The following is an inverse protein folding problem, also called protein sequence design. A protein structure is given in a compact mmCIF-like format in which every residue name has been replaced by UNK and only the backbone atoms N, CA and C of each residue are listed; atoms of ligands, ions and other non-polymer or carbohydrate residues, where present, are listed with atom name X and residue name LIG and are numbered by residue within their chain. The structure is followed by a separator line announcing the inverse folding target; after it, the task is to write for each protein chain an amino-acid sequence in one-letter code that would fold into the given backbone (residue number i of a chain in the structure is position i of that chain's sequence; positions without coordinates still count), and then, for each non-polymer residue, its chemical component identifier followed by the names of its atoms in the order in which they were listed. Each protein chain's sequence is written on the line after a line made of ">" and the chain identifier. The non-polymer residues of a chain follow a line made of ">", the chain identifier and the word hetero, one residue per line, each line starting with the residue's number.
data_IF_063462542551
#
_entry.id   IF_063462542551
#
_cell.length_a   1.000
_cell.length_b   1.000
_cell.length_c   1.000
_cell.angle_alpha   90.00
_cell.angle_beta   90.00
_cell.angle_gamma   90.00
#
_symmetry.space_group_name_H-M   'P 1'
#
loop_
_entity.id
_entity.type
_entity.pdbx_description
1 polymer ?
#
# COMPACT_ATOMS: atom_id res chain seq x y z
N UNK A 1 -22.00 -30.89 34.93
CA UNK A 1 -21.26 -29.80 33.85
C UNK A 1 -20.10 -30.23 33.58
N UNK A 2 -19.89 -30.45 32.50
CA UNK A 2 -18.57 -31.03 32.00
C UNK A 2 -18.18 -29.76 31.35
N UNK A 3 -16.77 -29.18 31.74
CA UNK A 3 -15.77 -28.04 30.75
C UNK A 3 -15.82 -29.10 29.75
N UNK A 4 -15.95 -28.58 28.80
CA UNK A 4 -15.06 -29.29 27.46
C UNK A 4 -14.31 -27.58 27.10
N UNK A 5 -12.73 -27.86 27.50
CA UNK A 5 -11.32 -27.52 27.11
C UNK A 5 -11.64 -27.86 25.72
N UNK A 6 -12.12 -26.77 24.96
CA UNK A 6 -11.39 -26.77 23.19
C UNK A 6 -9.90 -25.89 23.11
N UNK A 7 -9.05 -26.93 23.45
CA UNK A 7 -7.52 -26.51 22.99
C UNK A 7 -7.65 -26.46 21.51
N UNK A 8 -7.47 -25.19 21.38
CA UNK A 8 -7.36 -24.19 19.14
C UNK A 8 -6.07 -25.09 19.43
N UNK A 9 -5.97 -25.76 18.19
CA UNK A 9 -4.61 -26.59 17.32
C UNK A 9 -4.80 -25.79 15.73
N UNK A 10 -3.23 -24.75 16.26
CA UNK A 10 -3.10 -23.93 15.27
C UNK A 10 -2.36 -25.33 14.43
N UNK A 11 -3.00 -25.52 13.08
CA UNK A 11 -2.27 -25.98 12.12
C UNK A 11 -0.90 -25.31 10.90
N UNK A 12 0.22 -25.56 11.67
CA UNK A 12 1.01 -25.29 10.99
C UNK A 12 0.87 -25.05 9.27
N UNK A 13 0.90 -24.44 8.40
CA UNK A 13 1.07 -24.74 6.65
C UNK A 13 2.01 -24.06 6.14
N UNK A 14 2.77 -24.93 5.94
CA UNK A 14 4.12 -24.40 4.95
C UNK A 14 4.46 -23.56 4.08
N UNK A 15 4.44 -22.03 4.26
CA UNK A 15 5.04 -21.03 3.52
C UNK A 15 6.18 -20.56 2.86
N UNK A 16 6.53 -20.79 1.56
CA UNK A 16 7.48 -20.31 1.12
C UNK A 16 7.51 -18.35 1.42
N UNK A 17 8.16 -18.54 2.71
CA UNK A 17 8.32 -16.85 3.71
C UNK A 17 8.92 -15.98 2.10
N UNK A 18 8.55 -14.56 2.15
CA UNK A 18 9.50 -13.60 1.35
C UNK A 18 10.58 -13.83 2.60
N UNK A 19 11.61 -14.24 2.40
CA UNK A 19 13.07 -13.90 3.60
C UNK A 19 13.61 -12.65 3.35
N UNK A 20 12.89 -11.53 2.74
CA UNK A 20 13.47 -10.60 2.44
C UNK A 20 12.87 -9.31 3.73
N UNK A 21 12.14 -9.70 4.48
CA UNK A 21 11.63 -9.08 5.43
C UNK A 21 11.87 -9.30 7.24
N UNK A 22 13.01 -10.26 6.99
CA UNK A 22 13.84 -10.93 8.27
C UNK A 22 14.70 -9.55 8.43
N UNK A 23 15.28 -9.70 9.37
CA UNK A 23 16.21 -8.29 9.76
C UNK A 23 17.88 -9.07 9.52
N UNK A 24 17.91 -9.04 8.41
CA UNK A 24 19.22 -9.73 8.32
C UNK A 24 20.44 -8.25 8.26
N UNK A 25 21.30 -8.35 9.41
CA UNK A 25 22.12 -7.23 9.71
C UNK A 25 23.15 -6.94 8.67
N UNK A 26 23.23 -5.49 8.65
CA UNK A 26 24.05 -4.53 7.91
C UNK A 26 25.30 -5.17 7.54
N UNK A 27 25.86 -6.67 6.59
CA UNK A 27 27.01 -6.40 5.95
C UNK A 27 26.50 -6.86 4.76
N UNK A 28 26.97 -5.69 3.93
CA UNK A 28 27.19 -6.48 2.29
C UNK A 28 26.51 -4.75 1.30
N UNK A 29 26.96 -3.63 1.81
CA UNK A 29 28.01 -2.49 1.14
C UNK A 29 29.06 -3.00 -0.24
N UNK A 30 28.75 -3.80 -1.23
CA UNK A 30 29.76 -3.48 -2.22
C UNK A 30 28.83 -4.22 -3.63
N UNK A 31 28.40 -3.15 -4.31
CA UNK A 31 28.55 -3.04 -5.80
C UNK A 31 27.37 -2.08 -6.15
N UNK A 32 28.01 -0.74 -6.45
CA UNK A 32 26.74 0.38 -6.78
C UNK A 32 26.16 -0.14 -8.48
N UNK A 33 27.14 -1.25 -8.59
CA UNK A 33 26.55 -1.89 -10.46
C UNK A 33 26.36 -2.88 -10.80
N UNK A 34 25.83 -3.60 -9.72
CA UNK A 34 24.69 -5.06 -10.00
C UNK A 34 24.05 -5.04 -8.88
N UNK A 35 23.39 -4.01 -8.03
CA UNK A 35 22.46 -4.08 -6.89
C UNK A 35 23.25 -5.01 -5.60
N UNK A 36 21.80 -5.30 -5.43
CA UNK A 36 22.26 -5.57 -3.66
C UNK A 36 21.98 -7.07 -4.09
N UNK A 37 21.88 -7.75 -4.79
CA UNK A 37 21.60 -9.48 -5.11
C UNK A 37 20.00 -9.63 -4.63
N UNK A 38 19.15 -8.77 -3.80
CA UNK A 38 17.60 -8.97 -3.58
C UNK A 38 16.55 -8.20 -4.46
N UNK A 39 17.12 -7.35 -5.39
CA UNK A 39 15.76 -6.93 -6.31
C UNK A 39 14.94 -6.18 -5.42
N UNK A 40 15.80 -5.11 -4.36
CA UNK A 40 14.91 -4.30 -3.54
C UNK A 40 14.64 -3.21 -4.26
N UNK A 41 13.68 -2.24 -3.09
CA UNK A 41 12.95 -1.01 -3.66
C UNK A 41 14.49 0.41 -3.48
N UNK A 42 15.38 0.00 -3.00
CA UNK A 42 16.44 1.13 -2.83
C UNK A 42 17.26 1.50 -3.55
N UNK A 43 17.98 2.34 -3.51
CA UNK A 43 18.87 3.00 -4.25
C UNK A 43 19.85 2.30 -5.23
N UNK A 44 20.14 1.35 -5.00
CA UNK A 44 20.89 0.13 -5.33
C UNK A 44 20.03 -0.60 -7.00
N UNK A 45 19.07 -1.02 -6.90
CA UNK A 45 18.05 -1.49 -7.57
C UNK A 45 16.77 -0.90 -7.86
N UNK A 46 16.16 0.05 -7.72
CA UNK A 46 14.90 0.59 -8.11
C UNK A 46 14.73 2.03 -9.23
N UNK A 47 16.53 2.36 -9.19
CA UNK A 47 16.49 3.46 -10.44
C UNK A 47 16.77 2.82 -12.01
N UNK A 48 17.21 1.49 -11.71
CA UNK A 48 17.17 0.39 -13.06
C UNK A 48 16.15 -0.70 -13.67
N UNK A 49 15.63 -0.74 -12.20
CA UNK A 49 14.43 -1.72 -13.07
C UNK A 49 13.39 -0.97 -13.55
N UNK A 50 12.80 -2.25 -14.09
CA UNK A 50 11.19 -1.79 -14.71
C UNK A 50 10.12 -2.23 -14.13
N UNK A 51 9.28 -1.85 -13.55
CA UNK A 51 8.00 -2.32 -12.80
C UNK A 51 6.79 -2.13 -13.48
N UNK A 52 6.07 -2.73 -13.11
CA UNK A 52 4.69 -2.02 -13.82
C UNK A 52 4.36 -1.01 -13.43
N UNK A 53 3.49 -0.45 -14.18
CA UNK A 53 2.76 1.38 -13.80
C UNK A 53 1.52 1.73 -14.22
N UNK A 54 0.62 2.02 -13.14
CA UNK A 54 -0.53 2.57 -13.20
C UNK A 54 -0.26 4.37 -13.11
N UNK A 55 -0.90 4.59 -14.47
CA UNK A 55 -0.70 6.30 -14.60
C UNK A 55 -2.48 6.28 -14.30
N UNK A 56 -2.65 7.47 -12.95
CA UNK A 56 -4.02 7.86 -13.31
C UNK A 56 -4.31 9.29 -13.44
N UNK A 57 -5.45 9.20 -14.06
CA UNK A 57 -6.23 10.93 -14.52
C UNK A 57 -5.92 11.69 -13.17
N UNK A 58 -5.33 12.76 -13.66
CA UNK A 58 -5.04 13.82 -12.91
C UNK A 58 -5.86 15.20 -13.64
N UNK A 59 -7.24 15.55 -13.12
CA UNK A 59 -7.63 16.96 -13.93
C UNK A 59 -7.37 17.97 -13.39
N UNK A 60 -6.16 18.60 -12.51
CA UNK A 60 -5.63 19.53 -12.21
C UNK A 60 -4.82 20.12 -13.26
N UNK A 61 -4.57 19.13 -14.04
CA UNK A 61 -3.43 19.91 -14.93
C UNK A 61 -3.94 20.17 -16.55
N UNK A 62 -5.09 20.02 -16.60
CA UNK A 62 -5.96 19.88 -17.78
C UNK A 62 -6.10 21.50 -18.69
N UNK A 63 -5.21 22.13 -18.84
CA UNK A 63 -5.13 23.25 -19.80
C UNK A 63 -3.75 23.63 -20.00
N UNK A 64 -3.68 22.23 -20.93
CA UNK A 64 -2.69 22.25 -22.20
C UNK A 64 -3.19 21.84 -22.91
N UNK A 65 -3.21 22.09 -24.64
CA UNK A 65 -3.67 21.76 -25.66
C UNK A 65 -2.62 20.36 -25.55
N UNK A 66 -3.30 19.48 -26.92
CA UNK A 66 -2.78 18.40 -27.55
C UNK A 66 -1.50 18.59 -28.18
N UNK A 67 -0.27 17.87 -28.06
CA UNK A 67 0.78 17.53 -29.04
C UNK A 67 1.08 16.04 -28.44
N UNK A 68 0.61 15.00 -29.03
CA UNK A 68 1.24 13.43 -28.86
C UNK A 68 2.23 14.12 -30.39
N UNK A 69 3.85 13.68 -30.10
CA UNK A 69 4.55 13.43 -31.01
C UNK A 69 5.76 12.62 -30.45
N UNK A 70 5.35 11.38 -30.34
CA UNK A 70 6.97 10.31 -30.50
C UNK A 70 7.52 9.76 -28.92
N UNK A 71 7.66 9.11 -28.66
CA UNK A 71 8.79 7.36 -28.93
C UNK A 71 8.67 6.78 -28.63
N UNK A 72 8.73 5.16 -29.13
CA UNK A 72 8.18 4.30 -29.32
C UNK A 72 9.44 3.41 -28.04
N UNK A 73 8.93 2.82 -26.98
CA UNK A 73 9.19 0.93 -26.69
C UNK A 73 9.05 1.13 -25.00
N UNK A 74 7.68 0.38 -25.26
CA UNK A 74 7.10 -0.48 -24.14
C UNK A 74 5.61 -0.75 -24.04
N UNK A 75 4.81 -1.43 -23.67
CA UNK A 75 4.00 -2.36 -24.22
C UNK A 75 2.89 -1.38 -24.51
N UNK A 76 1.88 -1.55 -25.35
CA UNK A 76 0.53 -1.42 -25.68
C UNK A 76 -0.26 -0.78 -24.27
N UNK A 77 -0.53 0.50 -23.90
CA UNK A 77 -1.29 0.58 -22.65
C UNK A 77 -2.61 0.11 -22.63
N UNK A 78 -2.95 -0.92 -21.63
CA UNK A 78 -4.31 -1.22 -21.33
C UNK A 78 -5.29 0.02 -20.84
N UNK A 79 -6.11 0.14 -21.25
CA UNK A 79 -7.51 0.53 -19.91
C UNK A 79 -7.78 -0.49 -19.16
N UNK A 80 -7.62 -0.51 -17.89
CA UNK A 80 -8.02 -1.50 -16.71
C UNK A 80 -8.80 -0.55 -15.80
N UNK A 81 -9.68 -1.25 -15.30
CA UNK A 81 -10.10 -0.96 -13.82
C UNK A 81 -9.22 -1.24 -12.84
N UNK A 82 -8.83 -0.23 -12.25
CA UNK A 82 -7.83 -0.40 -11.10
C UNK A 82 -8.12 -1.57 -10.18
N UNK A 83 -9.52 -1.91 -9.70
CA UNK A 83 -9.86 -2.99 -8.81
C UNK A 83 -9.44 -4.33 -9.07
N UNK A 84 -9.89 -4.99 -10.54
CA UNK A 84 -8.85 -5.57 -11.28
C UNK A 84 -8.05 -6.18 -11.34
N UNK A 85 -6.99 -5.19 -11.95
CA UNK A 85 -5.77 -5.37 -11.99
C UNK A 85 -4.83 -5.20 -10.31
N UNK A 86 -5.29 -4.65 -9.27
CA UNK A 86 -4.78 -5.03 -8.28
C UNK A 86 -5.30 -6.13 -7.59
N UNK A 87 -6.39 -6.66 -7.49
CA UNK A 87 -7.08 -8.03 -7.08
C UNK A 87 -6.54 -9.00 -7.97
N UNK A 88 -6.18 -9.03 -8.65
CA UNK A 88 -5.32 -9.70 -9.97
C UNK A 88 -4.33 -10.10 -10.11
N UNK A 89 -3.14 -8.81 -9.45
CA UNK A 89 -1.67 -8.58 -8.96
C UNK A 89 -1.53 -9.22 -7.74
N UNK A 90 -2.89 -9.01 -6.91
CA UNK A 90 -2.46 -9.34 -5.07
C UNK A 90 -2.55 -10.92 -5.09
N UNK A 91 -3.34 -11.68 -6.10
CA UNK A 91 -3.95 -13.25 -6.02
C UNK A 91 -2.61 -13.84 -6.65
N UNK A 92 -1.80 -13.53 -7.50
CA UNK A 92 -0.85 -13.75 -8.19
C UNK A 92 0.25 -14.21 -7.52
N UNK A 93 0.39 -13.06 -6.27
CA UNK A 93 1.30 -12.77 -5.22
C UNK A 93 1.43 -13.53 -4.15
N UNK A 94 -0.15 -14.14 -4.04
CA UNK A 94 -0.69 -14.93 -3.05
C UNK A 94 -0.41 -16.35 -3.78
N UNK A 95 -0.60 -16.87 -5.10
CA UNK A 95 -0.26 -18.12 -5.37
C UNK A 95 1.21 -18.30 -5.78
N UNK A 96 1.91 -17.12 -5.87
CA UNK A 96 3.79 -17.63 -5.38
C UNK A 96 3.80 -17.38 -4.10
N UNK A 97 3.31 -17.21 -3.18
CA UNK A 97 3.60 -18.23 -2.22
C UNK A 97 4.09 -16.76 -1.19
N UNK A 98 3.91 -15.39 -1.30
CA UNK A 98 4.98 -14.31 -0.87
C UNK A 98 4.24 -13.90 0.12
N UNK A 99 3.11 -13.92 0.85
CA UNK A 99 2.48 -13.89 1.92
C UNK A 99 2.57 -14.97 3.29
N UNK A 100 2.69 -14.11 4.65
CA UNK A 100 2.97 -14.95 5.61
C UNK A 100 1.89 -15.72 6.26
N UNK A 101 0.55 -15.77 6.14
CA UNK A 101 -0.36 -16.61 6.18
C UNK A 101 -1.18 -16.35 5.27
N UNK A 102 -2.72 -17.51 4.98
CA UNK A 102 -4.13 -17.15 3.88
C UNK A 102 -4.86 -16.11 4.79
N UNK A 103 -4.87 -15.22 4.48
CA UNK A 103 -6.70 -14.59 4.94
C UNK A 103 -7.46 -14.59 4.66
N UNK A 104 -7.34 -15.42 3.50
CA UNK A 104 -8.73 -15.81 3.22
C UNK A 104 -9.38 -16.83 3.66
N UNK A 105 -8.88 -17.44 4.60
CA UNK A 105 -9.41 -18.48 5.42
C UNK A 105 -9.91 -17.92 6.69
N UNK A 106 -9.84 -16.63 6.81
CA UNK A 106 -10.10 -16.32 8.44
C UNK A 106 -11.20 -16.45 8.87
N UNK A 107 -11.56 -16.82 10.00
CA UNK A 107 -13.29 -16.91 10.39
C UNK A 107 -13.58 -14.88 10.43
N UNK A 108 -15.23 -14.48 9.58
CA UNK A 108 -15.11 -13.22 9.62
C UNK A 108 -16.67 -13.22 9.76
N UNK A 109 -17.19 -12.56 11.31
CA UNK A 109 -18.70 -12.80 11.74
C UNK A 109 -19.01 -10.95 11.49
N UNK A 110 -20.40 -10.42 11.84
CA UNK A 110 -21.05 -10.11 11.94
C UNK A 110 -21.65 -9.99 13.09
N UNK A 111 -20.91 -9.31 14.54
CA UNK A 111 -21.86 -8.78 15.70
C UNK A 111 -22.98 -8.52 15.88
N UNK A 112 -23.43 -9.58 15.89
CA UNK A 112 -25.24 -8.87 16.31
C UNK A 112 -25.69 -7.65 17.17
N UNK A 113 -25.71 -6.30 16.44
CA UNK A 113 -26.07 -5.65 17.52
C UNK A 113 -26.78 -4.24 16.66
N UNK A 114 -26.86 -3.03 16.91
CA UNK A 114 -27.36 -1.26 16.19
C UNK A 114 -25.76 -1.53 15.22
N UNK A 115 -24.51 -1.73 15.71
CA UNK A 115 -23.55 -1.52 15.02
C UNK A 115 -22.68 -2.47 13.81
N UNK A 116 -23.39 -3.25 13.81
CA UNK A 116 -22.88 -4.27 12.98
C UNK A 116 -21.87 -4.65 13.18
N UNK A 117 -20.35 -4.73 14.81
CA UNK A 117 -19.26 -4.49 14.11
C UNK A 117 -18.75 -6.02 13.39
N UNK A 118 -17.82 -5.74 13.05
CA UNK A 118 -17.12 -7.01 11.63
C UNK A 118 -15.90 -7.55 13.05
N UNK A 119 -16.31 -8.94 13.22
CA UNK A 119 -14.65 -9.64 14.56
C UNK A 119 -14.00 -10.47 13.42
N UNK A 120 -12.93 -10.25 12.96
CA UNK A 120 -12.55 -11.39 12.48
C UNK A 120 -10.86 -11.96 12.88
N UNK A 121 -11.10 -13.41 13.08
CA UNK A 121 -10.07 -13.64 13.56
C UNK A 121 -8.88 -14.21 12.89
N UNK A 122 -7.57 -13.23 12.90
CA UNK A 122 -6.48 -13.15 11.77
C UNK A 122 -5.28 -14.43 12.76
N UNK A 123 -5.44 -16.27 12.72
CA UNK A 123 -4.26 -16.76 13.71
C UNK A 123 -3.00 -16.50 13.01
N UNK A 124 -2.03 -16.48 13.98
CA UNK A 124 -1.01 -16.41 13.08
C UNK A 124 -0.56 -14.79 13.33
N UNK A 125 -1.33 -14.18 12.97
CA UNK A 125 -0.86 -12.46 12.59
C UNK A 125 -0.13 -12.07 14.05
N UNK A 126 -0.18 -12.46 15.04
CA UNK A 126 0.40 -11.71 16.09
C UNK A 126 1.85 -12.63 16.44
N UNK A 127 2.20 -13.57 15.89
CA UNK A 127 3.36 -14.43 15.97
C UNK A 127 4.84 -13.75 15.25
N UNK A 128 4.09 -12.97 13.81
CA UNK A 128 5.08 -12.15 12.77
C UNK A 128 4.98 -10.45 13.18
N UNK A 129 4.08 -10.04 13.94
CA UNK A 129 4.36 -8.56 14.18
C UNK A 129 5.33 -7.72 14.68
N UNK A 130 6.15 -7.42 14.16
CA UNK A 130 6.78 -6.21 14.06
C UNK A 130 6.90 -5.38 15.65
N UNK A 131 7.75 -5.37 16.58
CA UNK A 131 7.46 -4.28 17.61
C UNK A 131 7.06 -2.83 16.95
N UNK A 132 6.55 -2.24 17.88
CA UNK A 132 5.64 -1.03 17.57
C UNK A 132 6.95 0.16 17.74
N UNK A 133 7.19 1.34 17.06
CA UNK A 133 8.21 2.02 16.91
C UNK A 133 8.10 3.06 17.81
N UNK A 134 6.81 3.60 18.34
CA UNK A 134 6.10 4.46 19.41
C UNK A 134 6.85 4.67 20.61
N UNK A 135 7.26 5.81 20.63
CA UNK A 135 6.93 6.21 22.10
C UNK A 135 6.03 7.45 22.43
N UNK A 136 5.63 6.98 23.89
CA UNK A 136 4.68 7.90 24.52
C UNK A 136 4.99 9.39 24.36
N UNK A 137 5.43 9.57 24.30
CA UNK A 137 6.12 11.33 24.27
C UNK A 137 6.36 11.68 22.81
N UNK A 138 7.05 10.62 21.87
CA UNK A 138 7.59 11.02 20.53
C UNK A 138 6.60 10.25 19.41
N UNK A 139 5.74 10.66 18.94
CA UNK A 139 4.84 10.66 17.89
C UNK A 139 5.74 11.04 16.25
N UNK A 140 6.20 12.31 16.65
CA UNK A 140 6.89 12.54 15.29
C UNK A 140 8.74 11.76 15.80
N UNK A 141 9.00 11.26 14.93
CA UNK A 141 10.35 10.48 14.84
C UNK A 141 11.00 10.82 13.54
N UNK A 142 12.19 10.84 13.34
CA UNK A 142 13.39 11.22 11.77
C UNK A 142 13.22 9.69 11.22
N UNK A 143 12.87 9.36 9.94
CA UNK A 143 13.36 7.95 9.34
C UNK A 143 14.42 7.60 9.67
N UNK A 144 14.52 6.04 9.95
CA UNK A 144 16.07 5.97 10.74
C UNK A 144 15.87 4.47 9.74
N UNK A 145 17.28 4.91 8.96
CA UNK A 145 17.47 3.80 7.86
C UNK A 145 18.29 2.51 8.12
N UNK A 146 18.56 2.14 9.26
CA UNK A 146 19.21 1.31 10.02
C UNK A 146 18.02 0.16 10.33
N UNK A 147 16.78 0.78 10.38
CA UNK A 147 15.39 -0.21 10.69
C UNK A 147 15.07 -0.53 9.69
N UNK A 148 14.13 -1.73 10.09
CA UNK A 148 13.25 -2.15 8.60
C UNK A 148 12.50 -1.00 8.04
N UNK A 149 12.53 -0.66 6.81
CA UNK A 149 11.79 0.21 6.28
C UNK A 149 11.55 -0.08 4.23
N UNK A 150 10.71 0.57 3.78
CA UNK A 150 10.30 -0.24 2.94
C UNK A 150 11.14 0.08 1.26
N UNK A 151 12.24 0.47 1.53
CA UNK A 151 13.52 0.55 0.41
C UNK A 151 14.46 -1.20 0.63
N UNK A 152 13.77 -1.58 1.61
CA UNK A 152 14.69 -3.21 1.88
C UNK A 152 13.60 -4.58 1.21
N UNK A 153 12.88 -3.57 0.84
CA UNK A 153 11.32 -4.95 0.36
C UNK A 153 11.34 -5.17 -0.96
N UNK A 154 11.46 -6.22 -1.59
CA UNK A 154 11.88 -7.13 -3.18
C UNK A 154 11.05 -6.70 -4.12
N UNK A 155 11.23 -6.59 -4.96
CA UNK A 155 9.95 -5.85 -6.06
C UNK A 155 9.19 -6.74 -6.81
N UNK A 156 9.64 -7.94 -6.18
CA UNK A 156 8.23 -9.42 -6.36
C UNK A 156 7.17 -8.72 -5.68
N UNK A 157 7.38 -8.12 -4.37
CA UNK A 157 6.00 -7.57 -3.72
C UNK A 157 5.01 -6.57 -4.01
N UNK A 158 5.55 -5.85 -5.51
CA UNK A 158 5.32 -4.42 -5.72
C UNK A 158 4.52 -4.91 -7.07
N UNK A 159 3.12 -4.20 -6.49
CA UNK A 159 1.60 -4.74 -7.64
C UNK A 159 2.08 -3.54 -8.94
N UNK A 160 2.00 -2.52 -9.07
CA UNK A 160 2.67 -1.16 -9.88
C UNK A 160 2.85 -0.52 -9.48
N UNK A 161 3.96 0.75 -9.99
CA UNK A 161 3.94 1.90 -9.04
C UNK A 161 2.29 2.80 -10.06
N UNK A 162 2.27 3.66 -8.75
CA UNK A 162 0.93 4.81 -9.08
C UNK A 162 1.61 6.18 -9.25
N UNK A 163 1.23 6.58 -10.70
CA UNK A 163 2.13 7.96 -10.73
C UNK A 163 0.66 8.95 -11.39
N UNK A 164 0.62 10.12 -11.42
CA UNK A 164 -0.49 11.06 -12.08
C UNK A 164 -0.47 10.95 -13.82
N UNK A 165 -0.85 10.94 -14.30
CA UNK A 165 -1.13 11.26 -15.67
C UNK A 165 -1.28 12.69 -16.18
N UNK A 166 -0.51 13.84 -16.51
CA UNK A 166 -1.22 14.82 -17.18
C UNK A 166 -2.45 15.09 -18.34
N UNK A 167 -3.08 13.83 -18.81
CA UNK A 167 -3.94 13.38 -19.54
C UNK A 167 -5.19 13.18 -18.80
N UNK A 168 -6.52 12.95 -19.19
CA UNK A 168 -7.45 12.84 -18.80
C UNK A 168 -8.00 11.29 -18.86
N UNK A 169 -6.88 10.60 -18.55
CA UNK A 169 -7.41 8.66 -18.95
C UNK A 169 -6.40 8.11 -17.80
N UNK A 170 -6.60 6.98 -17.52
CA UNK A 170 -5.89 5.86 -16.50
C UNK A 170 -5.43 4.71 -17.29
N UNK A 171 -4.32 4.74 -17.86
CA UNK A 171 -3.54 3.55 -18.11
C UNK A 171 -2.60 2.55 -17.43
N UNK A 172 -2.40 1.65 -17.56
CA UNK A 172 -1.73 0.67 -17.53
C UNK A 172 -0.92 -0.14 -18.06
N UNK A 173 0.81 0.19 -17.44
CA UNK A 173 1.62 -0.32 -18.46
C UNK A 173 2.26 -1.61 -17.97
N UNK A 174 2.15 -3.36 -18.23
CA UNK A 174 2.83 -4.10 -17.63
C UNK A 174 4.49 -4.10 -17.13
N UNK A 175 4.69 -3.40 -17.97
CA UNK A 175 6.53 -3.19 -17.67
C UNK A 175 6.99 -1.82 -18.00
N UNK A 176 7.42 -0.47 -16.91
CA UNK A 176 7.62 0.49 -17.80
C UNK A 176 9.33 0.71 -17.06
N UNK A 177 10.14 1.29 -17.69
CA UNK A 177 10.92 1.78 -16.81
C UNK A 177 10.67 2.67 -15.78
N UNK A 178 11.86 2.57 -14.79
CA UNK A 178 11.82 3.14 -13.76
C UNK A 178 12.74 4.67 -14.22
N UNK A 179 12.35 5.87 -13.94
CA UNK A 179 12.82 7.12 -14.49
C UNK A 179 14.02 7.41 -13.42
N UNK A 180 15.25 7.41 -13.69
CA UNK A 180 16.18 7.88 -12.61
C UNK A 180 16.48 9.60 -12.82
N UNK A 181 15.78 10.28 -13.36
CA UNK A 181 15.71 11.67 -13.40
C UNK A 181 14.68 12.04 -12.84
N UNK A 182 13.83 11.53 -12.68
CA UNK A 182 12.43 11.82 -11.94
C UNK A 182 12.34 11.58 -10.70
N UNK A 183 10.90 12.08 -9.88
CA UNK A 183 11.01 12.21 -8.40
C UNK A 183 10.69 10.69 -8.22
N UNK A 184 11.48 10.30 -7.15
CA UNK A 184 10.74 9.00 -6.49
C UNK A 184 9.94 8.38 -6.80
N UNK A 185 9.48 7.14 -7.19
CA UNK A 185 8.68 6.64 -7.63
C UNK A 185 7.94 6.42 -6.39
N UNK A 186 6.11 6.51 -6.74
CA UNK A 186 5.26 5.95 -5.20
C UNK A 186 4.48 4.81 -5.52
N UNK A 187 4.75 3.50 -5.14
CA UNK A 187 4.33 2.04 -4.99
C UNK A 187 3.16 1.79 -4.17
N UNK A 188 2.38 0.88 -5.47
CA UNK A 188 1.60 -0.31 -4.43
C UNK A 188 1.78 -1.74 -4.00
N UNK A 189 2.29 -2.14 -3.40
CA UNK A 189 2.81 -3.44 -2.79
C UNK A 189 1.70 -4.01 -1.74
N UNK A 190 2.43 -5.71 -1.98
CA UNK A 190 1.01 -6.48 -1.13
C UNK A 190 1.59 -5.66 0.81
N UNK A 191 0.72 -6.14 1.30
CA UNK A 191 1.34 -6.72 2.92
C UNK A 191 1.40 -7.96 2.85
N UNK A 192 2.39 -8.58 3.07
CA UNK A 192 2.97 -9.89 3.52
C UNK A 192 2.09 -9.86 4.49
N UNK A 193 1.55 -9.56 5.85
CA UNK A 193 1.06 -9.80 6.50
C UNK A 193 -0.51 -9.36 6.05
N UNK A 194 -1.61 -9.65 5.65
CA UNK A 194 -2.73 -9.21 4.95
C UNK A 194 -3.53 -9.20 6.50
N UNK A 195 -4.72 -8.54 6.66
CA UNK A 195 -5.71 -8.30 7.59
C UNK A 195 -6.61 -8.60 6.74
N UNK A 196 -6.90 -8.56 5.79
CA UNK A 196 -7.85 -8.54 4.72
C UNK A 196 -7.80 -8.96 3.35
N UNK A 197 -8.27 -9.47 2.71
CA UNK A 197 -8.20 -9.54 0.62
C UNK A 197 -8.00 -8.64 0.34
N UNK A 198 -7.03 -8.58 -1.03
CA UNK A 198 -6.54 -7.39 -1.72
C UNK A 198 -5.76 -6.26 -0.31
N UNK A 199 -4.83 -7.18 0.63
CA UNK A 199 -4.50 -5.89 1.58
C UNK A 199 -3.12 -5.61 1.12
N UNK A 200 -3.17 -4.36 0.59
CA UNK A 200 -1.57 -3.45 0.14
C UNK A 200 -1.68 -2.17 0.73
N UNK A 201 -0.35 -1.64 0.63
CA UNK A 201 0.51 -0.48 0.99
C UNK A 201 0.96 0.18 -0.39
N UNK A 202 0.35 1.27 0.04
CA UNK A 202 0.69 2.56 -0.90
C UNK A 202 1.95 3.27 -0.38
N UNK A 203 2.56 3.28 -1.10
CA UNK A 203 4.02 4.36 -0.09
C UNK A 203 4.77 4.87 -0.81
N UNK A 204 4.31 6.26 -0.85
CA UNK A 204 4.62 7.71 -1.69
C UNK A 204 6.06 7.70 -1.92
N UNK A 205 6.39 8.40 -2.98
CA UNK A 205 7.78 8.50 -2.85
C UNK A 205 8.67 7.45 -2.37
N UNK A 206 9.37 6.23 -2.36
CA UNK A 206 9.75 4.97 -1.69
C UNK A 206 11.35 5.97 -1.34
N UNK A 207 12.32 5.97 -2.38
CA UNK A 207 13.42 6.64 -2.21
C UNK A 207 13.89 8.06 -1.22
N UNK A 208 12.68 8.59 -1.65
CA UNK A 208 12.85 9.95 -0.12
C UNK A 208 12.85 9.73 1.27
N UNK A 209 12.53 8.56 1.24
CA UNK A 209 13.02 7.90 2.72
C UNK A 209 11.72 8.75 4.02
N UNK A 210 10.14 9.41 3.57
CA UNK A 210 9.31 10.07 4.02
C UNK A 210 9.31 9.25 5.50
N UNK A 211 9.14 10.04 6.63
CA UNK A 211 8.97 9.35 8.29
C UNK A 211 7.37 9.33 7.84
N UNK A 212 6.89 8.37 9.21
CA UNK A 212 5.52 8.30 8.84
C UNK A 212 5.01 8.64 9.38
N UNK A 213 4.45 10.21 8.87
CA UNK A 213 3.92 11.63 9.14
C UNK A 213 3.21 11.98 7.42
N UNK A 214 1.97 11.99 7.60
CA UNK A 214 1.10 12.38 6.25
C UNK A 214 1.42 13.93 5.97
N UNK A 215 1.71 14.53 4.96
CA UNK A 215 1.54 15.69 4.17
C UNK A 215 0.56 15.73 3.25
N UNK A 216 0.91 17.27 2.69
CA UNK A 216 -0.46 17.09 1.71
C UNK A 216 -0.50 16.24 0.23
N UNK A 217 0.44 15.92 -0.37
CA UNK A 217 1.16 15.20 -0.88
C UNK A 217 0.93 14.03 -1.41
N UNK A 218 1.21 13.14 -0.52
CA UNK A 218 1.03 11.67 0.34
C UNK A 218 -0.41 11.63 0.44
N UNK A 219 -1.31 12.67 1.07
CA UNK A 219 -2.84 12.61 1.07
C UNK A 219 -3.54 12.53 -0.11
N UNK A 220 -3.56 13.34 -0.78
CA UNK A 220 -3.72 13.37 -2.26
C UNK A 220 -3.53 12.10 -2.91
N UNK A 221 -2.57 11.82 -3.06
CA UNK A 221 -2.02 10.31 -3.56
C UNK A 221 -2.85 9.23 -2.96
N UNK A 222 -3.67 9.26 -1.64
CA UNK A 222 -4.23 8.37 -1.61
C UNK A 222 -5.44 8.85 -1.33
N UNK A 223 -6.05 9.60 -1.97
CA UNK A 223 -7.22 10.16 -2.58
C UNK A 223 -7.49 9.53 -3.91
N UNK A 224 -6.21 10.13 -4.79
CA UNK A 224 -6.10 9.79 -5.58
C UNK A 224 -6.43 7.70 -6.22
N UNK A 225 -5.58 7.08 -4.99
CA UNK A 225 -6.08 5.95 -5.16
C UNK A 225 -7.09 5.35 -4.69
N UNK A 226 -7.97 5.72 -3.93
CA UNK A 226 -9.36 5.29 -3.72
C UNK A 226 -10.09 5.89 -4.78
N UNK A 227 -10.26 7.11 -4.95
CA UNK A 227 -11.01 7.88 -6.40
C UNK A 227 -10.90 7.01 -7.73
N UNK A 228 -9.21 6.22 -8.24
CA UNK A 228 -9.44 5.59 -9.06
C UNK A 228 -10.00 3.82 -9.21
N UNK A 229 -10.20 3.43 -7.52
CA UNK A 229 -10.61 2.13 -7.22
C UNK A 229 -12.28 2.48 -7.80
N UNK A 230 -12.97 3.57 -6.81
CA UNK A 230 -14.31 3.74 -6.86
C UNK A 230 -15.00 2.81 -6.55
N UNK A 231 -14.77 2.09 -5.60
CA UNK A 231 -15.59 1.34 -4.73
C UNK A 231 -15.56 0.99 -3.46
N UNK A 232 -17.15 1.22 -3.06
CA UNK A 232 -17.39 1.46 -1.72
C UNK A 232 -16.78 0.72 -0.47
N UNK A 233 -16.37 -0.76 -0.77
CA UNK A 233 -15.56 -1.76 -0.10
C UNK A 233 -13.96 -1.22 0.11
N UNK A 234 -13.58 -1.06 -0.91
CA UNK A 234 -12.11 -0.60 -0.93
C UNK A 234 -11.85 0.23 0.07
N UNK A 235 -10.80 0.59 0.76
CA UNK A 235 -11.00 1.56 1.80
C UNK A 235 -9.64 1.49 2.07
N UNK A 236 -9.09 2.60 2.32
CA UNK A 236 -7.48 3.67 2.45
C UNK A 236 -7.66 4.14 3.79
N UNK A 237 -6.95 3.87 4.66
CA UNK A 237 -6.58 4.08 6.05
C UNK A 237 -5.18 4.03 6.73
N UNK A 238 -5.00 5.05 7.40
CA UNK A 238 -3.39 5.23 7.75
C UNK A 238 -3.44 5.08 9.42
N UNK A 239 -2.05 4.39 9.74
CA UNK A 239 -1.84 4.55 11.07
C UNK A 239 -0.90 5.33 11.29
N UNK A 240 -0.69 6.45 11.78
CA UNK A 240 0.56 6.99 12.84
C UNK A 240 1.51 6.05 13.73
N UNK A 241 2.34 6.85 13.73
CA UNK A 241 3.32 6.09 14.83
C UNK A 241 2.57 5.80 16.24
N UNK A 242 1.84 6.82 17.09
CA UNK A 242 0.78 6.64 17.65
C UNK A 242 -0.36 5.99 17.78
N UNK A 243 -0.89 5.72 16.25
CA UNK A 243 -1.96 4.48 16.46
C UNK A 243 -1.26 3.08 15.98
N UNK A 244 -0.06 3.16 16.60
CA UNK A 244 0.68 1.62 16.64
C UNK A 244 1.43 1.65 14.95
N UNK A 245 1.54 2.38 14.45
CA UNK A 245 2.45 1.33 13.36
C UNK A 245 3.41 1.49 13.51
N UNK A 246 4.14 0.41 13.14
CA UNK A 246 5.54 -0.70 13.27
C UNK A 246 6.45 -0.33 12.33
N UNK A 247 6.30 0.58 11.38
CA UNK A 247 7.64 1.03 10.36
C UNK A 247 7.60 2.19 10.40
N UNK A 248 8.35 3.17 10.41
CA UNK A 248 8.55 4.73 10.46
C UNK A 248 9.50 5.09 8.88
N UNK A 249 8.36 4.50 8.29
CA UNK A 249 8.78 4.96 6.86
C UNK A 249 7.22 5.69 5.93
N UNK A 250 6.47 6.47 5.28
CA UNK A 250 5.05 6.58 4.64
C UNK A 250 4.80 5.65 4.63
N UNK A 251 3.34 4.77 4.66
CA UNK A 251 2.86 4.26 3.94
C UNK A 251 1.55 4.89 4.42
N UNK A 252 0.19 3.83 3.45
CA UNK A 252 -1.27 4.00 4.03
C UNK A 252 -1.51 2.36 3.85
N UNK A 253 -2.69 2.09 4.19
CA UNK A 253 -3.06 0.76 4.10
C UNK A 253 -4.09 0.50 3.51
N UNK A 254 -4.62 -0.12 2.21
CA UNK A 254 -5.56 0.10 2.04
C UNK A 254 -6.35 -1.71 1.11
N UNK A 255 -7.33 -1.95 1.41
CA UNK A 255 -7.69 -3.25 1.36
C UNK A 255 -9.64 -3.72 1.23
N UNK A 256 -10.26 -4.44 0.73
CA UNK A 256 -11.19 -4.46 0.38
C UNK A 256 -11.84 -5.11 1.50
N UNK A 257 -13.36 -4.74 2.12
CA UNK A 257 -13.91 -5.60 2.37
C UNK A 257 -15.97 -5.03 2.25
N UNK A 258 -16.31 -6.37 2.00
CA UNK A 258 -17.71 -6.18 1.30
C UNK A 258 -19.01 -6.42 2.23
N UNK A 259 -18.20 -5.55 3.41
CA UNK A 259 -19.27 -5.16 4.42
C UNK A 259 -19.18 -3.71 4.39
N UNK A 260 -20.08 -2.63 4.96
CA UNK A 260 -20.36 -1.54 5.45
C UNK A 260 -19.83 -0.94 7.08
N UNK A 261 -18.42 -0.84 6.76
CA UNK A 261 -18.33 0.38 8.59
C UNK A 261 -19.48 1.00 8.99
N UNK A 262 -19.77 0.65 10.16
CA UNK A 262 -20.44 1.94 11.29
C UNK A 262 -20.59 2.87 10.84
N UNK A 263 -19.20 3.51 10.71
CA UNK A 263 -19.63 4.77 10.42
C UNK A 263 -19.60 5.31 8.89
N UNK A 264 -20.32 4.46 8.27
CA UNK A 264 -20.44 4.66 6.93
C UNK A 264 -21.79 4.45 6.89
N UNK A 265 -22.73 4.02 8.01
CA UNK A 265 -24.03 3.64 8.29
C UNK A 265 -24.14 5.06 8.94
N UNK A 266 -23.68 6.14 9.23
CA UNK A 266 -24.38 6.69 10.20
C UNK A 266 -24.60 8.01 9.41
N UNK A 267 -25.48 8.75 10.12
CA UNK A 267 -26.15 9.70 9.68
C UNK A 267 -25.69 11.23 8.92
N UNK A 268 -26.08 11.48 7.72
CA UNK A 268 -25.13 12.09 6.87
C UNK A 268 -25.65 13.48 6.26
N UNK A 269 -25.47 14.89 6.29
CA UNK A 269 -25.77 16.10 6.27
C UNK A 269 -24.95 16.50 5.33
N UNK A 270 -25.12 17.27 4.32
CA UNK A 270 -24.55 17.94 3.02
C UNK A 270 -23.70 18.89 4.23
N UNK A 271 -22.91 18.83 4.03
CA UNK A 271 -21.88 20.63 4.47
C UNK A 271 -22.17 21.68 2.97
N UNK A 272 -22.91 22.36 3.79
CA UNK A 272 -22.87 24.04 3.21
C UNK A 272 -21.77 24.28 2.86
N UNK A 273 -21.76 23.88 1.10
CA UNK A 273 -20.88 24.98 0.86
C UNK A 273 -20.57 26.41 0.76
N UNK A 274 -20.14 27.39 1.55
CA UNK A 274 -19.85 28.54 1.54
C UNK A 274 -19.75 28.86 0.18
N UNK A 275 -19.88 29.51 -0.33
CA UNK A 275 -19.55 30.59 -1.29
C UNK A 275 -19.66 31.73 -1.07
N UNK A 276 -18.51 32.33 -0.57
CA UNK A 276 -18.54 33.47 -0.10
C UNK A 276 -17.36 33.97 0.51
N UNK A 277 -16.63 34.71 -0.86
CA UNK A 277 -15.19 35.12 -0.85
C UNK A 277 -14.91 36.00 0.24
N UNK A 278 -13.68 35.24 0.68
CA UNK A 278 -12.71 35.85 1.67
C UNK A 278 -12.43 36.90 1.53
N UNK A 279 -12.76 38.36 1.37
CA UNK A 279 -11.85 39.38 1.62
C UNK A 279 -10.76 39.35 2.43
N UNK A 280 -9.45 39.03 2.50
CA UNK A 280 -8.65 39.61 3.43
C UNK A 280 -8.81 41.34 3.55
N UNK A 281 -9.38 41.94 4.53
CA UNK A 281 -8.88 43.22 5.29
C UNK A 281 -7.32 43.10 5.42
#
# INVERSE_FOLDING_TARGET
>A
MVCIERMLTIKRVPTVVSNYQESGSSEDLKSLAEGCGRNCLGDCCLPVSKLPLYVFKNAEHGRVEEDIHGSRNGGCPQMSSLNNLLLGQWEDRMNRGLFRYDVTSCETKVIPGKYGFIAQLNEGRHLKKRPTEFRIDKVLQPFDDNKFNFTKVGQEEVLFRFEPNKGKTSFYFPSSPVDPEKDSPSVVAINVSPIEYGHVLLIPRVLDRLPQRIDRDSLLLAFHLAKEASDPFFRVGYNSLGAFATINHLHFQAYYLSVPFPIEKAPTCRTMSSKGHMKLG
#
